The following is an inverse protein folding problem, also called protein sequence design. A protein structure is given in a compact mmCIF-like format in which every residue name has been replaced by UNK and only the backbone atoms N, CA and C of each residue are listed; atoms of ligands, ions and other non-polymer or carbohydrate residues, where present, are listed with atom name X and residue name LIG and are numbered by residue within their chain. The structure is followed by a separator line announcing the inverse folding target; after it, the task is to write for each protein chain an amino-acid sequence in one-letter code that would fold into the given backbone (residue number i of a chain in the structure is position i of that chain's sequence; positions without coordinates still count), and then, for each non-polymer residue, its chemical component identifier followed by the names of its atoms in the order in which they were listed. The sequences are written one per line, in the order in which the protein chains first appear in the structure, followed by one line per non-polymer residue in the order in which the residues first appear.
data_IF_107403231941
#
_entry.id   IF_107403231941
#
_cell.length_a   1.000
_cell.length_b   1.000
_cell.length_c   1.000
_cell.angle_alpha   90.00
_cell.angle_beta   90.00
_cell.angle_gamma   90.00
#
_symmetry.space_group_name_H-M   'P 1'
#
loop_
_entity.id
_entity.type
_entity.pdbx_description
1 polymer ?
#
# COMPACT_ATOMS: atom_id res chain seq x y z
N UNK A 1 -13.28 0.25 5.21
CA UNK A 1 -14.40 -1.09 4.62
C UNK A 1 -14.49 -1.93 5.85
N UNK A 2 -15.68 -3.06 5.83
CA UNK A 2 -16.05 -4.25 6.35
C UNK A 2 -16.54 -3.62 7.86
N UNK A 3 -16.73 -4.79 8.59
CA UNK A 3 -17.25 -4.51 10.03
C UNK A 3 -15.86 -4.38 10.99
N UNK A 4 -15.12 -3.66 10.51
CA UNK A 4 -13.78 -3.38 11.68
C UNK A 4 -13.72 -2.44 11.71
N UNK A 5 -13.05 -1.49 12.76
CA UNK A 5 -12.74 -0.19 12.72
C UNK A 5 -11.76 0.22 12.47
N UNK A 6 -11.45 1.34 11.48
CA UNK A 6 -10.48 1.94 10.90
C UNK A 6 -9.17 1.67 11.79
N UNK A 7 -7.61 1.79 11.40
CA UNK A 7 -6.43 1.65 11.65
C UNK A 7 -6.07 3.09 12.64
N UNK A 8 -6.65 4.25 12.63
CA UNK A 8 -6.12 5.21 13.77
C UNK A 8 -6.40 5.17 14.71
N UNK A 9 -5.86 3.91 15.42
CA UNK A 9 -5.85 4.18 17.08
C UNK A 9 -4.57 2.93 17.56
N UNK A 10 -4.79 2.83 19.22
CA UNK A 10 -3.50 2.51 19.60
C UNK A 10 -3.06 1.00 19.79
N UNK A 11 -4.60 0.04 19.60
CA UNK A 11 -4.70 -1.35 18.98
C UNK A 11 -5.41 -1.48 18.06
N UNK A 12 -5.48 -2.34 16.99
CA UNK A 12 -5.85 -2.37 15.81
C UNK A 12 -6.36 -4.07 15.56
N UNK A 13 -7.18 -4.57 15.53
CA UNK A 13 -7.82 -5.90 15.41
C UNK A 13 -7.33 -6.38 13.79
N UNK A 14 -6.20 -7.18 13.03
CA UNK A 14 -5.99 -7.68 12.11
C UNK A 14 -6.43 -9.30 11.83
N UNK A 15 -7.69 -9.12 11.24
CA UNK A 15 -8.10 -10.31 10.87
C UNK A 15 -7.24 -11.56 9.48
N UNK A 16 -6.71 -12.45 10.24
CA UNK A 16 -5.71 -13.52 9.44
C UNK A 16 -4.51 -12.49 9.19
N UNK A 17 -3.80 -12.32 10.00
CA UNK A 17 -2.57 -11.34 10.13
C UNK A 17 -1.50 -12.70 9.42
N UNK A 18 -1.58 -13.53 9.96
CA UNK A 18 -0.54 -14.39 9.05
C UNK A 18 -0.20 -14.44 8.08
N UNK A 19 -1.37 -14.03 7.44
CA UNK A 19 -1.64 -13.81 5.54
C UNK A 19 -1.86 -12.46 5.16
N UNK A 20 -2.31 -11.20 6.26
CA UNK A 20 -2.11 -10.11 5.56
C UNK A 20 -1.64 -9.38 6.16
N UNK A 21 -0.23 -10.04 6.78
CA UNK A 21 1.01 -8.97 7.24
C UNK A 21 1.94 -9.31 6.40
N UNK A 22 3.14 -8.72 5.74
CA UNK A 22 3.95 -8.99 5.10
C UNK A 22 5.00 -8.36 5.69
N UNK A 23 6.53 -9.03 6.14
CA UNK A 23 7.27 -8.74 6.91
C UNK A 23 8.47 -7.80 6.61
N UNK A 24 9.08 -6.61 6.72
CA UNK A 24 9.70 -5.64 5.86
C UNK A 24 11.06 -6.22 6.19
N UNK A 25 11.98 -5.24 5.66
CA UNK A 25 13.44 -5.69 6.04
C UNK A 25 13.45 -4.76 7.53
N UNK A 26 14.74 -5.20 8.45
CA UNK A 26 14.57 -4.58 9.61
C UNK A 26 15.61 -3.48 9.40
N UNK A 27 15.33 -2.17 9.96
CA UNK A 27 15.76 -1.11 10.65
C UNK A 27 14.38 0.25 10.28
N UNK A 28 14.98 1.44 10.23
CA UNK A 28 13.90 2.44 9.84
C UNK A 28 14.13 3.45 9.06
N UNK A 29 15.46 3.22 8.01
CA UNK A 29 16.07 4.03 6.79
C UNK A 29 14.65 4.42 5.95
N UNK A 30 14.03 3.47 5.63
CA UNK A 30 13.06 3.63 4.21
C UNK A 30 11.54 3.42 5.28
N UNK A 31 10.99 3.80 6.54
CA UNK A 31 9.73 3.57 7.31
C UNK A 31 8.85 4.60 6.29
N UNK A 32 9.48 5.56 5.42
CA UNK A 32 8.68 6.36 5.07
C UNK A 32 8.34 5.95 3.92
N UNK A 33 9.13 5.18 3.00
CA UNK A 33 8.87 4.90 1.35
C UNK A 33 7.78 3.31 1.77
N UNK A 34 8.24 2.58 2.82
CA UNK A 34 7.32 1.43 3.22
C UNK A 34 5.69 1.89 3.32
N UNK A 35 5.40 2.80 4.21
CA UNK A 35 4.22 2.81 4.74
C UNK A 35 3.06 3.15 3.43
N UNK A 36 3.68 3.41 2.59
CA UNK A 36 3.15 3.54 1.09
C UNK A 36 2.65 2.61 0.47
N UNK A 37 3.50 1.27 0.19
CA UNK A 37 3.34 0.44 0.09
C UNK A 37 2.13 -0.80 0.41
N UNK A 38 1.23 -0.37 1.32
CA UNK A 38 0.20 -1.21 1.61
C UNK A 38 -1.60 -0.33 0.57
N UNK A 39 -1.00 0.37 0.17
CA UNK A 39 -1.98 1.30 -0.44
C UNK A 39 -1.68 2.09 -1.59
N UNK A 40 -1.09 3.18 -1.37
CA UNK A 40 -0.90 4.29 -2.11
C UNK A 40 -0.22 3.72 -3.87
N UNK A 41 0.46 3.12 -3.19
CA UNK A 41 1.99 2.83 -4.32
C UNK A 41 1.01 1.39 -5.53
N UNK A 42 0.72 0.44 -5.02
CA UNK A 42 -0.09 -0.33 -5.47
C UNK A 42 -1.13 0.10 -6.54
N UNK A 43 -1.84 1.09 -5.97
CA UNK A 43 -3.32 1.75 -6.64
C UNK A 43 -2.94 2.42 -7.44
N UNK A 44 -1.71 3.56 -7.46
CA UNK A 44 -1.06 3.81 -8.14
C UNK A 44 -0.67 3.46 -9.37
N UNK A 45 0.09 2.12 -8.98
CA UNK A 45 0.53 1.79 -10.43
C UNK A 45 -0.83 0.55 -10.67
N UNK A 46 -1.52 -0.18 -10.31
CA UNK A 46 -2.29 -0.08 -10.94
C UNK A 46 -3.39 0.71 -12.05
N UNK A 47 -3.73 1.98 -11.50
CA UNK A 47 -3.89 2.99 -12.29
C UNK A 47 -3.25 3.01 -13.73
N UNK A 48 -2.22 3.22 -13.58
CA UNK A 48 -1.04 3.25 -14.76
C UNK A 48 -1.10 1.60 -15.71
N UNK A 49 -1.29 0.87 -14.95
CA UNK A 49 -1.67 -0.55 -15.64
C UNK A 49 -3.20 -0.74 -16.52
N UNK A 50 -3.92 -0.13 -15.67
CA UNK A 50 -5.19 -0.32 -16.30
C UNK A 50 -5.39 0.55 -17.08
N UNK A 51 -4.83 1.89 -17.59
CA UNK A 51 -4.70 2.85 -18.70
C UNK A 51 -4.55 2.29 -20.31
N UNK A 52 -3.41 1.67 -19.66
CA UNK A 52 -2.63 0.88 -21.42
C UNK A 52 -1.30 1.81 -21.21
N UNK A 53 -1.18 2.79 -20.41
CA UNK A 53 0.28 3.29 -20.66
C UNK A 53 1.49 3.25 -21.17
N UNK A 54 2.31 3.26 -22.28
CA UNK A 54 3.34 2.64 -22.27
C UNK A 54 4.36 3.39 -22.12
N UNK A 55 5.96 2.94 -21.87
CA UNK A 55 7.28 3.92 -21.79
C UNK A 55 7.23 4.69 -22.88
N UNK A 56 7.45 5.97 -22.61
CA UNK A 56 7.87 6.94 -23.58
C UNK A 56 6.53 7.84 -24.12
N UNK A 57 5.29 7.16 -23.35
CA UNK A 57 4.03 8.29 -23.37
C UNK A 57 4.29 9.41 -22.51
N UNK A 58 3.20 10.42 -22.63
CA UNK A 58 2.73 11.26 -20.78
C UNK A 58 1.81 11.18 -20.61
N UNK A 59 1.77 11.38 -19.42
CA UNK A 59 1.38 11.58 -18.18
C UNK A 59 0.79 12.70 -17.44
N UNK A 60 -0.54 13.48 -18.01
CA UNK A 60 -1.17 14.49 -17.20
C UNK A 60 -1.87 14.21 -15.65
N UNK A 61 -1.37 14.50 -15.05
CA UNK A 61 -1.62 14.03 -12.92
C UNK A 61 -2.69 15.64 -12.47
#
# INVERSE_FOLDING_TARGET
MGPYRGGQAQYLRVPYADFNALKLPQGTEHEKDFFTLADVFPTGWHGVVLSGFKPGETVAV
#
